data_IF_668949961184
#
_entry.id   IF_668949961184
#
_cell.length_a   1.000
_cell.length_b   1.000
_cell.length_c   1.000
_cell.angle_alpha   90.00
_cell.angle_beta   90.00
_cell.angle_gamma   90.00
#
_symmetry.space_group_name_H-M   'P 1'
#
loop_
_entity.id
_entity.type
_entity.pdbx_description
1 polymer ?
#
# COMPACT_ATOMS: atom_id res chain seq x y z
N UNK A 1 -9.70 54.18 14.36
CA UNK A 1 -10.18 52.35 13.31
C UNK A 1 -9.12 52.25 12.07
N UNK A 2 -8.31 51.20 12.37
CA UNK A 2 -7.42 51.37 11.31
C UNK A 2 -7.77 49.61 10.44
N UNK A 3 -8.31 49.50 9.20
CA UNK A 3 -8.58 48.68 8.76
C UNK A 3 -7.31 47.57 8.71
N UNK A 4 -7.06 46.60 9.00
CA UNK A 4 -6.13 45.43 8.60
C UNK A 4 -6.45 44.66 7.18
N UNK A 5 -5.29 44.84 6.14
CA UNK A 5 -5.64 43.43 4.93
C UNK A 5 -6.03 42.43 5.58
N UNK A 6 -6.59 41.39 5.28
CA UNK A 6 -6.51 40.04 5.04
C UNK A 6 -5.73 39.53 4.03
N UNK A 7 -4.29 39.26 4.24
CA UNK A 7 -3.76 38.34 3.24
C UNK A 7 -4.23 36.83 2.97
N UNK A 8 -4.88 36.63 1.94
CA UNK A 8 -5.22 35.23 1.52
C UNK A 8 -3.51 34.75 1.20
N UNK A 9 -2.75 33.75 1.74
CA UNK A 9 -1.81 32.83 1.45
C UNK A 9 -2.19 31.73 0.48
N UNK A 10 -1.91 32.23 -0.60
CA UNK A 10 -2.64 30.99 -1.80
C UNK A 10 -1.22 29.99 -1.36
N UNK A 11 -1.76 28.84 -1.06
CA UNK A 11 -0.93 27.98 -1.50
C UNK A 11 -0.42 27.35 -2.42
N UNK A 12 1.06 27.78 -3.29
CA UNK A 12 0.80 27.03 -4.50
C UNK A 12 1.29 25.45 -4.31
N UNK A 13 0.15 24.80 -4.31
CA UNK A 13 0.43 23.88 -4.81
C UNK A 13 1.17 23.14 -6.21
N UNK A 14 2.86 22.64 -5.78
CA UNK A 14 3.62 22.57 -6.54
C UNK A 14 3.14 21.16 -7.03
N UNK A 15 2.35 21.24 -8.61
CA UNK A 15 1.97 20.12 -9.20
C UNK A 15 3.18 19.15 -9.54
N UNK A 16 3.97 18.38 -8.82
CA UNK A 16 4.98 17.56 -9.02
C UNK A 16 4.33 16.70 -10.18
N UNK A 17 5.03 16.46 -11.38
CA UNK A 17 4.46 15.42 -11.93
C UNK A 17 4.57 14.24 -11.99
N UNK A 18 3.62 13.41 -11.52
CA UNK A 18 4.30 11.89 -11.57
C UNK A 18 4.38 11.34 -12.92
N UNK A 19 5.59 9.59 -13.06
CA UNK A 19 4.95 8.83 -13.94
C UNK A 19 3.81 9.00 -14.61
N UNK A 20 3.33 9.67 -15.54
CA UNK A 20 1.81 9.42 -15.90
C UNK A 20 1.67 8.32 -16.80
N UNK A 21 2.33 7.42 -16.75
CA UNK A 21 1.92 6.01 -17.33
C UNK A 21 0.29 5.34 -16.78
N UNK A 22 -0.84 6.21 -16.56
CA UNK A 22 -2.07 5.59 -16.31
C UNK A 22 -2.13 4.74 -15.36
N UNK A 23 -0.79 3.87 -14.88
CA UNK A 23 -0.71 2.91 -14.01
C UNK A 23 -0.40 3.57 -12.28
N UNK A 24 -1.24 2.51 -11.50
CA UNK A 24 -1.56 2.68 -9.77
C UNK A 24 -1.66 4.12 -9.21
N UNK A 25 -3.04 4.63 -10.00
CA UNK A 25 -3.61 5.53 -9.10
C UNK A 25 -4.01 5.21 -7.69
N UNK A 26 -4.50 4.23 -7.58
CA UNK A 26 -4.46 3.52 -6.08
C UNK A 26 -3.48 2.58 -5.40
N UNK A 27 -2.84 2.53 -4.55
CA UNK A 27 -1.38 1.62 -4.11
C UNK A 27 -1.54 0.39 -4.73
N UNK A 28 -0.49 -0.20 -5.47
CA UNK A 28 -0.71 -1.76 -5.97
C UNK A 28 -1.11 -2.87 -4.41
N UNK A 29 -1.95 -3.61 -5.06
CA UNK A 29 -2.26 -4.93 -4.38
C UNK A 29 -2.06 -6.05 -5.12
N UNK A 30 -1.18 -7.01 -4.39
CA UNK A 30 -1.41 -8.07 -4.76
C UNK A 30 -0.22 -9.36 -3.86
N UNK A 31 0.38 -9.99 -4.36
CA UNK A 31 1.39 -11.03 -4.27
C UNK A 31 3.15 -11.03 -4.61
N UNK A 32 3.62 -11.40 -3.41
CA UNK A 32 5.32 -11.45 -3.96
C UNK A 32 5.89 -12.50 -2.98
N UNK A 33 7.00 -13.12 -3.85
CA UNK A 33 7.67 -14.81 -3.42
C UNK A 33 8.55 -14.08 -2.17
N UNK A 34 9.28 -12.78 -2.31
CA UNK A 34 10.29 -12.91 -1.68
C UNK A 34 10.19 -12.84 -0.05
N UNK A 35 9.47 -12.52 0.52
CA UNK A 35 9.63 -12.55 2.68
C UNK A 35 9.44 -14.04 2.39
N UNK A 36 8.27 -15.13 2.69
CA UNK A 36 7.83 -15.82 2.40
C UNK A 36 8.69 -17.60 1.98
N UNK A 37 8.69 -17.15 0.86
CA UNK A 37 9.77 -18.04 -0.32
C UNK A 37 11.26 -17.59 -0.31
N UNK A 38 11.88 -16.69 -0.22
CA UNK A 38 12.89 -16.03 -0.44
C UNK A 38 13.85 -16.99 -1.66
N UNK A 39 14.71 -17.03 -1.50
CA UNK A 39 15.62 -17.73 -2.49
C UNK A 39 15.71 -19.50 -2.54
N UNK A 40 14.87 -20.14 -2.12
CA UNK A 40 14.75 -21.53 -2.34
C UNK A 40 14.69 -22.19 -3.65
N UNK A 41 15.51 -22.67 -3.93
CA UNK A 41 15.70 -23.40 -5.41
C UNK A 41 15.73 -24.90 -5.47
N UNK A 42 15.73 -25.49 -4.22
CA UNK A 42 15.74 -26.98 -3.83
C UNK A 42 14.45 -27.56 -4.33
N UNK A 43 13.60 -27.47 -5.83
CA UNK A 43 12.74 -28.18 -6.25
C UNK A 43 12.63 -29.66 -5.81
N UNK A 44 14.00 -30.47 -5.62
CA UNK A 44 13.96 -32.00 -5.64
C UNK A 44 13.40 -32.48 -4.66
N UNK A 45 13.72 -31.31 -3.03
CA UNK A 45 13.58 -32.06 -2.06
C UNK A 45 12.27 -30.78 -1.03
N UNK A 46 11.90 -29.93 -2.17
CA UNK A 46 10.85 -29.05 -1.14
C UNK A 46 10.17 -28.44 -2.77
N UNK A 47 9.72 -29.12 -3.89
CA UNK A 47 8.97 -29.13 -4.88
C UNK A 47 7.72 -28.13 -4.56
N UNK A 48 7.18 -28.21 -3.54
CA UNK A 48 5.81 -27.01 -3.14
C UNK A 48 6.45 -25.60 -2.80
N UNK A 49 7.71 -25.24 -2.36
CA UNK A 49 7.97 -24.36 -1.68
C UNK A 49 9.41 -23.30 -2.82
N UNK A 50 9.65 -24.30 -3.45
CA UNK A 50 10.86 -23.66 -4.38
C UNK A 50 10.33 -22.51 -5.45
N UNK A 51 11.11 -21.68 -5.86
CA UNK A 51 10.68 -20.76 -6.70
C UNK A 51 10.58 -21.71 -8.47
N UNK A 52 9.59 -21.22 -8.10
CA UNK A 52 9.31 -22.67 -9.54
C UNK A 52 7.64 -22.13 -10.36
N UNK A 53 7.71 -22.13 -11.26
CA UNK A 53 6.30 -22.07 -12.40
C UNK A 53 5.46 -22.69 -11.95
N UNK A 54 5.19 -23.93 -10.98
CA UNK A 54 4.32 -24.32 -10.33
C UNK A 54 3.96 -23.56 -9.00
N UNK A 55 4.90 -22.68 -7.69
CA UNK A 55 4.29 -22.17 -7.03
C UNK A 55 3.85 -20.78 -7.49
N UNK A 56 4.09 -19.98 -8.60
CA UNK A 56 3.31 -19.12 -9.14
C UNK A 56 1.72 -19.13 -9.31
N UNK A 57 2.11 -20.52 -10.28
CA UNK A 57 0.41 -20.89 -10.29
C UNK A 57 -0.69 -21.14 -9.31
N UNK A 58 0.44 -21.86 -8.41
CA UNK A 58 -0.53 -21.85 -7.16
C UNK A 58 -1.48 -21.02 -6.38
N UNK A 59 -0.44 -19.75 -6.45
CA UNK A 59 -0.59 -18.62 -6.20
C UNK A 59 -2.17 -18.25 -6.64
N UNK A 60 -1.47 -17.68 -8.32
CA UNK A 60 -2.41 -17.42 -9.26
C UNK A 60 -4.06 -18.05 -8.84
N UNK A 61 -4.13 -19.54 -9.19
CA UNK A 61 -5.20 -20.15 -8.70
C UNK A 61 -6.01 -19.95 -7.00
N UNK A 62 -4.97 -19.57 -6.34
CA UNK A 62 -5.69 -19.09 -4.88
C UNK A 62 -6.48 -17.65 -5.24
N UNK A 63 -5.38 -16.54 -6.21
CA UNK A 63 -5.64 -15.24 -5.94
C UNK A 63 -7.31 -15.02 -6.67
N UNK A 64 -7.18 -16.19 -7.32
CA UNK A 64 -8.54 -16.01 -8.42
C UNK A 64 -9.66 -16.59 -7.94
N UNK A 65 -9.98 -17.81 -7.04
CA UNK A 65 -10.84 -18.39 -6.50
C UNK A 65 -11.32 -18.17 -4.75
N UNK A 66 -10.10 -17.67 -4.44
CA UNK A 66 -10.60 -17.95 -3.11
C UNK A 66 -10.85 -15.89 -2.51
N UNK A 67 -11.39 -15.35 -3.68
CA UNK A 67 -11.83 -14.18 -3.17
C UNK A 67 -10.91 -12.80 -3.22
N UNK A 68 -9.26 -13.54 -3.11
CA UNK A 68 -8.27 -12.15 -3.18
C UNK A 68 -8.41 -11.21 -4.40
N UNK A 69 -9.01 -11.62 -5.82
CA UNK A 69 -9.06 -10.81 -6.74
C UNK A 69 -10.08 -9.62 -6.91
N UNK A 70 -11.12 -10.20 -6.50
CA UNK A 70 -12.53 -9.47 -6.10
C UNK A 70 -12.54 -8.29 -4.78
N UNK A 71 -11.54 -8.64 -3.85
CA UNK A 71 -10.62 -8.05 -3.08
C UNK A 71 -9.66 -6.51 -3.62
N UNK A 72 -9.80 -6.99 -5.03
CA UNK A 72 -8.38 -6.12 -5.23
C UNK A 72 -6.95 -6.71 -5.82
N UNK A 73 -6.76 -7.61 -4.74
CA UNK A 73 -5.24 -8.01 -5.18
C UNK A 73 -5.08 -9.28 -6.21
N UNK A 74 -4.40 -8.40 -7.63
CA UNK A 74 -4.28 -8.95 -9.16
C UNK A 74 -3.03 -8.77 -8.91
N UNK A 75 -2.08 -8.53 -8.70
CA UNK A 75 -0.68 -9.16 -8.73
C UNK A 75 -0.42 -10.53 -8.17
N UNK A 76 0.54 -11.03 -9.03
CA UNK A 76 1.58 -11.85 -8.64
C UNK A 76 2.88 -11.28 -8.78
N UNK A 77 3.43 -11.42 -7.98
CA UNK A 77 4.71 -10.87 -8.64
C UNK A 77 6.40 -12.05 -8.07
N UNK A 78 6.78 -12.55 -8.95
CA UNK A 78 8.12 -13.01 -8.97
C UNK A 78 9.00 -11.96 -8.24
N UNK A 79 9.88 -12.41 -7.44
CA UNK A 79 10.96 -11.56 -6.80
C UNK A 79 12.23 -12.57 -7.16
N UNK A 80 13.21 -11.89 -6.72
CA UNK A 80 14.86 -13.29 -7.55
C UNK A 80 14.64 -14.75 -6.98
N UNK A 81 15.84 -14.95 -7.93
CA UNK A 81 15.91 -16.46 -8.08
C UNK A 81 15.43 -16.95 -8.96
N UNK A 82 14.70 -16.53 -9.86
CA UNK A 82 13.74 -17.29 -11.50
C UNK A 82 14.89 -17.12 -12.10
N UNK A 83 15.58 -16.57 -12.78
CA UNK A 83 16.54 -16.60 -13.68
C UNK A 83 17.27 -17.91 -13.61
N UNK A 84 17.79 -18.08 -15.01
CA UNK A 84 19.49 -18.92 -15.59
C UNK A 84 20.30 -18.51 -15.22
N UNK A 85 21.12 -19.07 -14.47
CA UNK A 85 22.31 -17.78 -14.56
C UNK A 85 23.19 -17.10 -15.83
N UNK A 86 22.54 -17.95 -17.11
CA UNK A 86 23.30 -17.97 -18.28
C UNK A 86 22.25 -16.67 -19.16
N UNK A 87 22.24 -15.58 -19.61
CA UNK A 87 21.63 -15.14 -20.36
C UNK A 87 21.87 -16.05 -21.86
N UNK A 88 20.70 -15.76 -22.89
CA UNK A 88 20.63 -16.36 -24.11
C UNK A 88 21.84 -15.63 -25.35
N UNK A 89 22.17 -16.39 -26.10
CA UNK A 89 23.19 -16.11 -27.21
C UNK A 89 22.94 -14.44 -27.93
N UNK A 90 21.82 -14.01 -28.01
CA UNK A 90 21.07 -12.76 -27.71
C UNK A 90 21.23 -11.87 -26.38
N UNK A 91 21.75 -12.44 -25.68
CA UNK A 91 22.42 -11.59 -24.59
C UNK A 91 20.86 -11.45 -23.42
N UNK A 92 19.69 -11.95 -23.89
CA UNK A 92 18.08 -11.63 -23.03
C UNK A 92 18.30 -12.48 -21.59
N UNK A 93 17.48 -12.37 -20.47
CA UNK A 93 17.26 -12.96 -19.73
C UNK A 93 16.37 -14.18 -20.27
N UNK A 94 16.49 -15.31 -19.44
CA UNK A 94 16.20 -16.24 -19.80
C UNK A 94 15.16 -17.11 -18.07
N UNK A 95 14.29 -17.91 -17.96
CA UNK A 95 13.94 -17.98 -16.83
C UNK A 95 14.74 -19.57 -16.67
N UNK A 96 14.84 -19.96 -15.16
CA UNK A 96 15.60 -21.31 -15.19
C UNK A 96 15.07 -22.74 -16.05
N UNK A 97 15.65 -23.07 -16.89
CA UNK A 97 14.79 -23.84 -17.72
C UNK A 97 14.03 -25.15 -16.67
N UNK A 98 14.77 -25.82 -16.30
CA UNK A 98 13.86 -26.81 -14.92
C UNK A 98 12.78 -26.67 -14.24
N UNK A 99 12.95 -24.94 -13.22
CA UNK A 99 12.20 -24.49 -12.45
C UNK A 99 10.80 -24.18 -13.30
N UNK A 100 11.05 -23.36 -14.50
CA UNK A 100 10.07 -22.71 -15.23
C UNK A 100 10.48 -23.15 -16.28
N UNK A 101 9.75 -24.57 -16.85
CA UNK A 101 9.66 -25.47 -18.06
C UNK A 101 8.71 -24.33 -19.71
N UNK A 102 7.98 -23.82 -18.50
CA UNK A 102 7.30 -23.30 -19.84
C UNK A 102 7.76 -22.08 -20.19
N UNK A 103 8.16 -21.16 -19.84
CA UNK A 103 8.72 -19.77 -19.79
C UNK A 103 7.67 -19.27 -19.13
N UNK A 104 8.46 -17.72 -19.06
CA UNK A 104 7.59 -16.45 -18.25
C UNK A 104 6.40 -16.31 -19.31
N UNK A 105 6.65 -15.71 -20.50
CA UNK A 105 5.36 -15.97 -21.49
C UNK A 105 3.86 -16.57 -21.53
N UNK A 106 4.25 -17.65 -21.17
CA UNK A 106 3.59 -18.98 -20.58
C UNK A 106 3.15 -18.66 -18.97
N UNK A 107 3.52 -18.49 -18.95
CA UNK A 107 3.23 -18.01 -17.02
C UNK A 107 2.53 -16.74 -17.27
N UNK A 108 2.73 -15.81 -17.62
CA UNK A 108 2.41 -14.14 -17.77
C UNK A 108 0.58 -14.65 -18.52
N UNK A 109 0.66 -15.34 -19.56
CA UNK A 109 -0.43 -16.15 -19.82
C UNK A 109 -1.53 -16.62 -19.27
N UNK A 110 -0.64 -17.81 -18.25
CA UNK A 110 -1.71 -18.46 -17.43
C UNK A 110 -2.27 -17.31 -16.25
N UNK A 111 -1.53 -16.63 -15.85
CA UNK A 111 -1.96 -15.44 -14.94
C UNK A 111 -3.24 -14.43 -15.52
N UNK A 112 -2.91 -13.50 -17.12
CA UNK A 112 -4.15 -13.10 -17.39
C UNK A 112 -5.70 -13.40 -17.79
N UNK A 113 -5.56 -15.38 -18.20
CA UNK A 113 -6.33 -15.71 -18.89
C UNK A 113 -7.48 -16.20 -17.18
N UNK A 114 -6.70 -15.91 -16.18
CA UNK A 114 -7.53 -15.54 -14.94
C UNK A 114 -7.81 -14.23 -14.27
N UNK A 115 -7.15 -13.44 -15.28
CA UNK A 115 -7.60 -11.55 -14.80
C UNK A 115 -6.65 -11.25 -13.46
N UNK A 116 -5.67 -11.63 -13.60
CA UNK A 116 -4.56 -11.33 -12.97
C UNK A 116 -3.18 -10.85 -13.79
N UNK A 117 -2.01 -10.36 -13.06
CA UNK A 117 -1.13 -8.88 -13.52
C UNK A 117 0.21 -9.86 -13.22
N UNK A 118 1.16 -10.19 -14.15
CA UNK A 118 2.48 -10.83 -13.61
C UNK A 118 3.43 -9.57 -13.57
N UNK A 119 3.87 -9.88 -12.39
CA UNK A 119 5.31 -8.74 -12.07
C UNK A 119 6.50 -10.06 -12.11
N UNK A 120 7.58 -9.25 -12.45
CA UNK A 120 8.92 -9.84 -12.48
C UNK A 120 9.83 -9.08 -11.65
N UNK A 121 10.90 -9.76 -11.39
CA UNK A 121 12.37 -8.77 -10.63
C UNK A 121 13.36 -9.22 -11.83
N UNK A 122 13.98 -7.76 -11.53
CA UNK A 122 15.56 -7.82 -12.02
C UNK A 122 16.18 -6.81 -11.19
N UNK A 123 17.80 -6.28 -11.24
CA UNK A 123 18.63 -5.69 -10.71
C UNK A 123 19.31 -4.70 -11.15
N UNK A 124 19.38 -3.07 -11.25
CA UNK A 124 20.42 -2.58 -11.97
C UNK A 124 22.05 -2.91 -10.89
N UNK A 125 22.56 -3.58 -11.82
CA UNK A 125 23.57 -3.85 -11.33
C UNK A 125 24.10 -5.33 -12.15
N UNK A 126 25.02 -5.81 -11.89
CA UNK A 126 26.11 -7.15 -12.42
C UNK A 126 25.32 -7.82 -12.05
N UNK A 127 25.21 -8.11 -10.87
CA UNK A 127 24.24 -9.44 -10.56
C UNK A 127 23.08 -8.75 -9.75
N UNK A 128 21.86 -9.78 -9.56
CA UNK A 128 20.99 -9.73 -8.33
C UNK A 128 21.45 -9.85 -7.13
N UNK A 129 20.83 -9.87 -6.24
CA UNK A 129 21.00 -9.66 -4.91
C UNK A 129 21.55 -11.47 -4.36
N UNK A 130 20.98 -12.39 -5.42
CA UNK A 130 21.03 -13.52 -5.56
C UNK A 130 21.76 -14.22 -6.07
N UNK A 131 22.81 -12.96 -6.74
CA UNK A 131 23.60 -13.73 -7.29
C UNK A 131 23.59 -13.92 -9.21
N UNK A 132 22.21 -13.83 -9.47
CA UNK A 132 21.71 -14.32 -10.77
C UNK A 132 22.03 -13.16 -11.77
N UNK A 133 22.16 -12.80 -12.88
CA UNK A 133 22.24 -12.26 -14.02
C UNK A 133 22.04 -11.02 -13.74
N UNK A 134 22.17 -9.94 -13.41
CA UNK A 134 21.90 -8.60 -13.36
C UNK A 134 21.74 -7.95 -14.33
N UNK A 135 21.26 -6.32 -14.52
CA UNK A 135 20.88 -5.58 -15.74
C UNK A 135 21.53 -4.65 -15.60
N UNK A 136 22.82 -4.98 -16.38
CA UNK A 136 24.01 -3.81 -16.18
C UNK A 136 22.95 -2.71 -17.50
N UNK A 137 23.65 -1.27 -17.65
CA UNK A 137 23.50 -0.13 -18.19
C UNK A 137 23.41 -0.47 -19.63
N UNK A 138 24.15 -1.32 -20.30
CA UNK A 138 24.09 -1.72 -21.77
C UNK A 138 22.79 -3.05 -21.95
N UNK A 139 22.04 -3.59 -20.77
CA UNK A 139 21.20 -4.48 -21.23
C UNK A 139 19.60 -3.90 -20.95
N UNK A 140 19.60 -2.73 -20.19
CA UNK A 140 18.53 -1.86 -20.02
C UNK A 140 17.29 -2.23 -20.89
N UNK A 141 17.89 -1.88 -22.27
CA UNK A 141 16.85 -1.69 -23.44
C UNK A 141 16.86 -3.33 -23.97
N UNK A 142 17.37 -3.87 -23.91
CA UNK A 142 17.35 -5.86 -23.74
C UNK A 142 16.14 -5.97 -22.96
N UNK A 143 16.49 -6.06 -21.59
CA UNK A 143 15.82 -6.48 -20.55
C UNK A 143 14.49 -5.93 -20.64
N UNK A 144 14.00 -4.17 -20.90
CA UNK A 144 13.09 -4.22 -20.98
C UNK A 144 12.21 -4.35 -22.03
N UNK A 145 12.59 -4.39 -23.02
CA UNK A 145 12.03 -5.50 -24.48
C UNK A 145 12.07 -7.30 -24.32
N UNK A 146 12.49 -7.51 -23.36
CA UNK A 146 12.34 -8.92 -23.05
C UNK A 146 11.31 -9.24 -22.00
N UNK A 147 11.34 -8.21 -20.83
CA UNK A 147 9.77 -8.05 -20.22
C UNK A 147 8.45 -8.08 -20.93
N UNK A 148 8.93 -7.15 -21.46
CA UNK A 148 7.44 -6.36 -22.67
C UNK A 148 6.85 -7.34 -23.50
N UNK A 149 8.20 -8.11 -24.15
CA UNK A 149 7.55 -9.55 -24.84
C UNK A 149 7.56 -10.76 -24.21
N UNK A 150 7.13 -10.97 -23.05
CA UNK A 150 6.62 -11.93 -21.97
C UNK A 150 5.32 -11.68 -21.72
N UNK A 151 5.11 -9.96 -21.66
CA UNK A 151 4.01 -9.44 -21.26
C UNK A 151 3.98 -9.41 -20.03
N UNK A 152 4.50 -9.05 -19.22
CA UNK A 152 4.89 -8.87 -17.61
C UNK A 152 4.28 -7.37 -17.62
N UNK A 153 3.48 -6.97 -16.56
CA UNK A 153 2.62 -5.99 -16.15
C UNK A 153 3.62 -5.26 -15.09
N UNK A 154 4.63 -5.53 -14.43
CA UNK A 154 5.05 -4.75 -13.00
C UNK A 154 6.71 -5.24 -13.07
N UNK A 155 7.60 -4.23 -13.21
CA UNK A 155 9.08 -4.67 -12.80
C UNK A 155 9.21 -4.23 -11.10
N UNK A 156 9.92 -4.87 -10.40
CA UNK A 156 10.55 -5.00 -9.51
C UNK A 156 12.30 -4.66 -9.78
N UNK A 157 12.80 -3.24 -9.45
CA UNK A 157 14.49 -3.47 -10.12
C UNK A 157 14.80 -3.00 -8.94
N UNK A 158 15.98 -4.01 -8.46
CA UNK A 158 16.79 -3.77 -7.26
C UNK A 158 17.82 -2.88 -7.78
N UNK A 159 19.01 -2.81 -6.56
CA UNK A 159 20.51 -2.13 -6.78
C UNK A 159 21.28 -3.23 -6.38
N UNK A 160 21.22 -4.06 -6.20
CA UNK A 160 22.59 -4.78 -5.49
C UNK A 160 23.62 -5.14 -6.56
N UNK A 161 25.15 -4.97 -6.04
CA UNK A 161 26.21 -5.46 -7.25
C UNK A 161 25.87 -3.93 -8.57
N UNK A 162 25.54 -2.73 -7.90
CA UNK A 162 25.93 -1.20 -7.95
C UNK A 162 26.19 -0.41 -7.69
N UNK A 163 26.86 1.27 -8.37
CA UNK A 163 27.38 1.87 -7.49
C UNK A 163 26.62 3.60 -8.11
N UNK A 164 26.43 4.43 -7.12
CA UNK A 164 26.11 5.54 -7.24
C UNK A 164 25.55 6.08 -8.80
N UNK A 165 26.60 6.28 -9.25
CA UNK A 165 26.60 6.30 -10.85
C UNK A 165 25.87 5.95 -11.98
N UNK A 166 26.29 4.55 -11.45
CA UNK A 166 25.07 3.16 -12.62
C UNK A 166 23.60 3.74 -11.99
N UNK A 167 23.17 3.97 -10.60
CA UNK A 167 22.05 3.93 -9.95
C UNK A 167 21.25 4.57 -10.47
N UNK A 168 21.74 6.52 -10.87
CA UNK A 168 21.68 7.43 -10.89
C UNK A 168 21.52 7.76 -12.34
N UNK A 169 22.27 6.73 -13.11
CA UNK A 169 21.86 6.47 -14.85
C UNK A 169 20.94 5.71 -15.16
N UNK A 170 21.08 4.26 -14.34
CA UNK A 170 19.84 3.40 -15.04
C UNK A 170 18.44 3.29 -14.39
N UNK A 171 18.16 4.24 -13.47
CA UNK A 171 16.93 3.63 -13.04
C UNK A 171 15.87 4.83 -14.02
N UNK A 172 16.34 6.21 -14.64
CA UNK A 172 15.55 7.00 -15.51
C UNK A 172 16.04 6.27 -16.44
N UNK A 173 16.86 5.10 -17.15
CA UNK A 173 16.86 4.79 -18.19
C UNK A 173 16.11 3.33 -18.13
N UNK A 174 16.43 3.15 -17.13
CA UNK A 174 14.69 1.48 -17.09
C UNK A 174 13.61 2.34 -17.27
N UNK A 175 13.10 3.20 -16.93
CA UNK A 175 11.99 4.17 -16.75
C UNK A 175 11.21 4.25 -18.49
N UNK A 176 12.62 5.36 -19.08
CA UNK A 176 12.41 5.08 -20.19
C UNK A 176 12.20 4.33 -21.58
N UNK A 177 13.52 3.13 -21.24
CA UNK A 177 13.35 1.92 -21.86
C UNK A 177 11.76 1.14 -21.41
N UNK A 178 11.24 1.24 -20.52
CA UNK A 178 9.74 0.29 -20.34
C UNK A 178 9.19 0.96 -21.07
N UNK A 179 9.25 2.53 -21.28
CA UNK A 179 8.17 3.42 -21.80
C UNK A 179 8.08 2.81 -23.48
N UNK A 180 9.03 2.88 -23.98
CA UNK A 180 9.56 3.05 -25.32
C UNK A 180 9.16 1.21 -25.90
N UNK A 181 8.76 0.38 -24.94
CA UNK A 181 8.40 -0.91 -25.27
C UNK A 181 6.71 -0.48 -26.10
N UNK A 182 5.91 0.39 -25.46
CA UNK A 182 4.59 0.84 -25.45
C UNK A 182 3.64 0.10 -24.82
N UNK A 183 4.46 -1.18 -24.24
CA UNK A 183 3.47 -2.10 -22.94
C UNK A 183 3.53 -1.09 -21.52
N UNK A 184 2.30 -0.76 -20.93
CA UNK A 184 2.25 -0.33 -19.38
C UNK A 184 2.62 -1.05 -18.68
N UNK A 185 3.77 -0.93 -18.18
CA UNK A 185 4.31 -1.87 -17.26
C UNK A 185 4.83 -1.23 -15.90
N UNK A 186 3.94 -1.39 -14.85
CA UNK A 186 4.40 -0.95 -13.31
C UNK A 186 5.97 -0.85 -13.07
N UNK A 187 6.11 -0.13 -12.88
CA UNK A 187 7.86 0.59 -12.19
C UNK A 187 7.92 0.68 -10.41
N UNK A 188 8.54 -0.34 -9.80
CA UNK A 188 8.88 -0.42 -8.59
C UNK A 188 10.51 -0.16 -8.24
N UNK A 189 10.79 1.12 -7.70
CA UNK A 189 12.67 1.41 -7.67
C UNK A 189 13.02 0.99 -6.84
N UNK A 190 13.76 0.05 -6.00
CA UNK A 190 14.77 0.13 -4.75
C UNK A 190 15.54 1.52 -4.61
N UNK A 191 16.01 1.94 -5.81
CA UNK A 191 16.95 3.02 -5.54
C UNK A 191 17.02 4.10 -4.25
N UNK A 192 16.00 4.52 -3.74
CA UNK A 192 16.08 5.25 -2.30
C UNK A 192 16.90 4.58 -1.39
N UNK A 193 16.62 2.98 -0.75
CA UNK A 193 16.90 2.51 0.00
C UNK A 193 18.32 2.52 -0.26
N UNK A 194 19.13 1.87 -1.22
CA UNK A 194 20.68 2.19 -1.35
C UNK A 194 20.78 3.50 -1.13
N UNK A 195 20.50 4.41 -1.13
CA UNK A 195 20.82 5.66 -0.62
C UNK A 195 20.22 5.93 0.53
N UNK A 196 19.83 5.34 1.40
CA UNK A 196 19.45 5.99 3.18
C UNK A 196 18.35 6.48 2.94
N UNK A 197 17.68 6.67 1.98
CA UNK A 197 16.74 6.44 1.97
C UNK A 197 16.21 8.06 2.18
N UNK A 198 16.88 9.12 2.18
CA UNK A 198 16.75 10.98 2.61
C UNK A 198 17.42 11.56 1.63
N UNK A 199 17.01 12.65 1.63
CA UNK A 199 17.56 13.98 0.87
C UNK A 199 18.93 14.11 1.87
N UNK A 200 19.60 14.35 1.19
CA UNK A 200 20.22 14.96 -0.46
C UNK A 200 20.42 13.84 -1.40
N UNK A 201 21.11 12.48 -0.54
CA UNK A 201 21.33 11.61 -1.71
C UNK A 201 19.93 10.53 -2.07
N UNK A 202 18.86 10.97 -1.92
CA UNK A 202 17.47 10.62 -2.40
C UNK A 202 16.34 11.87 -3.07
N UNK A 203 16.42 11.91 -3.96
CA UNK A 203 15.73 13.39 -5.02
C UNK A 203 13.73 12.30 -5.32
N UNK A 204 13.56 12.76 -4.30
CA UNK A 204 11.62 12.02 -4.41
C UNK A 204 10.93 12.47 -5.74
N UNK A 205 11.20 14.02 -5.82
CA UNK A 205 11.07 14.81 -6.87
C UNK A 205 10.86 13.86 -8.27
N UNK A 206 12.23 13.42 -8.64
CA UNK A 206 12.61 12.23 -9.87
C UNK A 206 12.27 11.01 -9.54
N UNK A 207 12.00 10.87 -8.60
CA UNK A 207 11.73 9.24 -7.81
C UNK A 207 10.02 9.14 -9.10
N UNK A 208 9.31 10.38 -8.14
CA UNK A 208 7.80 11.25 -8.70
C UNK A 208 7.74 10.56 -10.27
N UNK A 209 8.86 11.05 -10.86
CA UNK A 209 8.55 11.26 -12.10
C UNK A 209 8.88 9.86 -13.15
N UNK A 210 9.23 8.90 -12.57
CA UNK A 210 10.53 7.79 -13.27
C UNK A 210 9.56 6.66 -12.63
N UNK A 211 9.30 6.51 -11.39
CA UNK A 211 8.41 5.31 -10.94
C UNK A 211 7.08 5.50 -10.15
N UNK A 212 6.90 4.12 -10.20
CA UNK A 212 5.36 4.05 -9.80
C UNK A 212 5.23 3.87 -8.41
N UNK A 213 6.44 2.99 -7.83
CA UNK A 213 6.81 3.36 -6.46
C UNK A 213 8.08 2.94 -5.78
N UNK A 214 8.37 3.19 -4.69
CA UNK A 214 9.57 2.94 -4.48
C UNK A 214 9.95 2.46 -3.51
N UNK A 215 10.94 1.62 -3.02
CA UNK A 215 10.85 1.05 -1.45
C UNK A 215 12.10 2.06 -0.84
N UNK A 216 12.02 2.28 0.06
CA UNK A 216 12.51 3.64 0.80
C UNK A 216 13.93 3.16 2.00
N UNK A 217 13.30 1.97 2.35
CA UNK A 217 14.24 1.92 3.56
C UNK A 217 14.40 0.10 3.71
N UNK A 218 14.91 -0.40 4.89
CA UNK A 218 14.87 -1.77 4.97
C UNK A 218 14.05 -2.86 4.51
N UNK A 219 14.87 -4.06 4.11
CA UNK A 219 13.69 -5.39 3.75
C UNK A 219 12.92 -5.57 5.44
N UNK A 220 11.60 -6.18 5.25
CA UNK A 220 11.30 -6.25 6.30
C UNK A 220 11.24 -7.95 6.18
N UNK A 221 11.37 -8.38 7.66
CA UNK A 221 11.06 -9.48 7.73
C UNK A 221 10.20 -10.24 8.92
N UNK A 222 10.29 -11.90 9.01
CA UNK A 222 8.75 -12.25 9.42
C UNK A 222 9.27 -11.92 11.19
N UNK A 223 9.34 -10.67 11.74
CA UNK A 223 8.95 -10.11 12.93
C UNK A 223 8.36 -8.96 13.28
N UNK A 224 7.84 -8.68 14.38
CA UNK A 224 7.20 -7.62 15.24
C UNK A 224 8.56 -6.93 15.25
N UNK A 225 9.63 -6.71 15.39
CA UNK A 225 10.51 -5.87 15.68
C UNK A 225 11.16 -5.37 14.16
N UNK A 226 11.10 -6.10 13.37
CA UNK A 226 11.30 -5.39 11.51
C UNK A 226 10.10 -4.80 11.29
N UNK A 227 8.68 -5.02 11.27
CA UNK A 227 7.20 -4.07 11.50
C UNK A 227 7.60 -2.49 12.25
N UNK A 228 8.30 -2.76 13.47
CA UNK A 228 8.21 -1.58 14.21
C UNK A 228 9.56 -0.53 13.71
N UNK A 229 10.62 -1.39 13.64
CA UNK A 229 11.80 -0.69 12.93
C UNK A 229 11.30 0.26 11.55
N UNK A 230 10.72 -0.26 10.68
CA UNK A 230 10.15 0.22 9.19
C UNK A 230 9.48 0.99 10.25
N UNK A 231 8.05 0.68 10.51
CA UNK A 231 7.10 2.02 11.20
C UNK A 231 7.71 3.41 11.77
N UNK A 232 8.52 2.77 12.51
CA UNK A 232 9.43 4.71 13.47
C UNK A 232 10.11 5.19 12.53
N UNK A 233 10.81 4.58 11.23
CA UNK A 233 12.04 4.65 10.53
C UNK A 233 10.80 6.07 9.48
N UNK A 234 9.87 5.47 8.87
CA UNK A 234 8.42 5.99 8.09
C UNK A 234 7.88 7.14 8.90
N UNK A 235 7.55 7.48 10.15
CA UNK A 235 6.54 8.13 10.98
C UNK A 235 7.54 9.04 11.70
N UNK A 236 8.99 9.34 11.42
CA UNK A 236 10.02 9.91 12.04
C UNK A 236 10.49 10.72 10.74
N UNK A 237 10.11 10.05 9.53
CA UNK A 237 10.84 10.91 8.70
C UNK A 237 9.50 11.57 7.71
N UNK A 238 8.46 11.52 8.57
CA UNK A 238 7.02 11.91 7.78
C UNK A 238 7.09 13.11 6.78
N UNK A 239 7.84 13.82 7.03
CA UNK A 239 7.68 15.86 6.80
C UNK A 239 8.09 15.25 5.41
N UNK A 240 9.27 14.96 4.94
CA UNK A 240 9.58 14.42 3.42
C UNK A 240 9.02 13.49 3.22
N UNK A 241 8.90 12.50 4.09
CA UNK A 241 8.13 10.78 2.86
C UNK A 241 6.39 11.44 2.49
N UNK A 242 6.07 11.60 3.16
CA UNK A 242 4.20 12.26 3.34
C UNK A 242 4.14 12.90 2.38
N UNK A 243 4.47 14.10 1.60
CA UNK A 243 3.89 15.07 0.67
C UNK A 243 4.17 13.96 -0.53
N UNK A 244 5.15 13.19 -0.91
CA UNK A 244 6.08 12.60 -1.95
C UNK A 244 5.04 11.62 -2.78
N UNK A 245 4.07 10.78 -2.03
CA UNK A 245 3.53 10.09 -2.16
C UNK A 245 2.14 10.59 -2.89
N UNK A 246 1.54 9.98 -3.74
CA UNK A 246 -0.11 9.93 -4.25
C UNK A 246 0.01 9.12 -5.30
N UNK A 247 -1.15 9.60 -6.31
CA UNK A 247 -2.00 8.80 -7.43
C UNK A 247 -0.84 8.63 -8.51
N UNK A 248 0.21 7.36 -8.45
CA UNK A 248 0.88 6.58 -9.38
C UNK A 248 1.85 7.16 -8.94
N UNK A 249 2.22 7.04 -8.00
CA UNK A 249 4.01 7.15 -7.20
C UNK A 249 4.06 6.95 -5.91
N UNK A 250 4.20 5.72 -5.02
CA UNK A 250 3.94 5.65 -3.59
C UNK A 250 5.01 5.08 -2.90
N UNK A 251 5.58 5.33 -1.96
CA UNK A 251 6.13 5.49 -0.62
C UNK A 251 6.07 3.40 -0.29
N UNK A 252 7.22 2.67 -0.33
CA UNK A 252 6.65 1.36 0.16
C UNK A 252 7.73 1.04 0.95
N UNK A 253 6.70 0.68 2.17
CA UNK A 253 7.59 -0.12 3.56
C UNK A 253 7.61 -1.19 3.06
N UNK A 254 7.38 -1.84 1.74
CA UNK A 254 7.83 -3.42 1.65
C UNK A 254 6.80 -4.12 2.25
N UNK A 255 6.75 -5.74 1.98
CA UNK A 255 5.18 -6.26 1.85
C UNK A 255 4.71 -6.50 3.10
N UNK A 256 3.80 -7.25 2.96
CA UNK A 256 2.65 -7.75 4.12
C UNK A 256 3.35 -9.19 4.72
N UNK A 257 3.39 -9.19 5.92
CA UNK A 257 4.26 -10.54 5.98
C UNK A 257 2.66 -10.93 7.30
N UNK A 258 1.68 -10.80 6.89
CA UNK A 258 0.42 -11.04 7.84
C UNK A 258 0.09 -13.12 7.56
N UNK A 259 0.18 -13.63 8.25
CA UNK A 259 -0.06 -14.88 7.59
C UNK A 259 1.12 -15.84 7.67
N UNK A 260 2.31 -15.46 8.14
CA UNK A 260 3.79 -16.28 8.26
C UNK A 260 4.06 -16.31 9.77
N UNK A 261 4.49 -16.46 10.13
CA UNK A 261 4.95 -16.83 11.75
C UNK A 261 5.46 -15.87 12.54
N UNK A 262 6.02 -14.62 12.75
CA UNK A 262 6.47 -13.69 13.70
C UNK A 262 5.33 -12.50 13.98
N UNK A 263 4.27 -12.86 13.62
CA UNK A 263 3.42 -11.77 13.77
C UNK A 263 2.23 -12.46 14.82
N UNK A 264 2.06 -12.28 15.54
CA UNK A 264 0.60 -12.19 16.58
C UNK A 264 -0.92 -11.68 16.05
N UNK A 265 -1.85 -12.08 15.84
CA UNK A 265 -2.95 -11.38 15.27
C UNK A 265 -3.05 -9.95 15.98
N UNK A 266 -3.02 -9.53 17.23
CA UNK A 266 -2.65 -8.20 17.32
C UNK A 266 -1.68 -7.31 16.63
N UNK A 267 -0.39 -7.76 15.94
CA UNK A 267 0.29 -7.07 15.61
C UNK A 267 0.13 -7.50 13.87
N UNK A 268 -0.52 -8.59 13.45
CA UNK A 268 -1.28 -8.63 12.29
C UNK A 268 -2.48 -7.56 11.90
N UNK A 269 -2.85 -7.38 12.85
CA UNK A 269 -3.92 -5.72 12.31
C UNK A 269 -3.19 -4.73 12.57
N UNK A 270 -2.22 -4.22 13.33
CA UNK A 270 -1.44 -3.58 13.70
C UNK A 270 -0.51 -3.35 12.47
N UNK A 271 0.17 -4.04 11.75
CA UNK A 271 0.89 -3.90 9.78
C UNK A 271 -0.63 -3.46 9.32
N UNK A 272 -1.73 -4.34 9.04
CA UNK A 272 -2.53 -4.00 8.29
C UNK A 272 -3.81 -2.63 8.20
N UNK A 273 -3.19 -2.09 9.74
CA UNK A 273 -3.76 -1.13 9.97
C UNK A 273 -2.78 0.13 9.54
N UNK A 274 -1.49 0.36 9.71
CA UNK A 274 -0.40 1.04 9.27
C UNK A 274 -0.08 1.53 8.16
N UNK A 275 0.21 0.01 7.51
CA UNK A 275 0.07 0.01 6.08
C UNK A 275 -0.91 1.11 4.88
N UNK A 276 -2.18 0.97 5.97
CA UNK A 276 -3.26 1.62 5.39
C UNK A 276 -3.14 2.85 5.41
N UNK A 277 -2.93 3.21 6.34
CA UNK A 277 -2.31 4.68 6.97
C UNK A 277 -1.24 4.88 6.40
N UNK A 278 -0.30 4.34 5.86
CA UNK A 278 0.80 4.91 5.08
C UNK A 278 0.62 5.28 3.17
N UNK A 279 -1.03 4.48 3.01
CA UNK A 279 -0.99 4.35 1.61
C UNK A 279 -0.08 3.76 0.99
N UNK A 280 0.22 2.53 1.91
CA UNK A 280 1.58 1.74 1.08
C UNK A 280 1.12 0.77 -0.21
N UNK A 281 1.33 -0.01 -0.11
CA UNK A 281 1.26 -1.10 -1.14
C UNK A 281 0.68 -2.06 -0.43
N UNK A 282 -0.40 -2.94 -1.00
CA UNK A 282 -0.05 -3.69 -0.20
C UNK A 282 -0.19 -5.46 -0.51
N UNK A 283 1.29 -5.35 -0.92
CA UNK A 283 1.57 -6.56 -1.13
C UNK A 283 1.70 -7.66 -0.68
N UNK A 284 1.11 -8.77 -0.17
CA UNK A 284 1.47 -9.89 0.82
C UNK A 284 2.82 -10.89 0.02
N UNK A 285 3.42 -11.36 1.15
CA UNK A 285 3.79 -12.61 1.07
C UNK A 285 3.83 -13.28 2.35
N UNK A 286 3.19 -14.43 1.81
CA UNK A 286 2.55 -15.51 2.41
C UNK A 286 2.34 -16.62 1.67
N UNK A 287 2.26 -17.59 2.51
CA UNK A 287 1.57 -19.06 1.54
C UNK A 287 -0.16 -19.10 1.67
N UNK A 288 -0.77 -18.88 0.50
CA UNK A 288 -1.73 -18.77 0.48
C UNK A 288 -2.40 -19.85 0.40
N UNK A 289 -2.34 -21.21 0.35
CA UNK A 289 -2.63 -22.46 -0.07
C UNK A 289 -3.15 -22.68 1.82
N UNK A 290 -2.57 -22.69 2.74
CA UNK A 290 -2.55 -22.64 4.53
C UNK A 290 -2.91 -21.70 4.82
N UNK A 291 -2.93 -20.19 4.06
CA UNK A 291 -3.31 -18.94 5.15
C UNK A 291 -4.33 -19.60 6.45
N UNK A 292 -4.23 -18.88 7.48
CA UNK A 292 -5.22 -19.06 8.36
C UNK A 292 -6.78 -18.08 8.58
N UNK A 293 -7.55 -18.49 8.81
CA UNK A 293 -8.65 -17.94 8.79
C UNK A 293 -8.70 -16.24 9.22
N UNK A 294 -7.91 -15.91 10.46
CA UNK A 294 -7.87 -14.82 10.98
C UNK A 294 -7.06 -13.84 10.23
N UNK A 295 -5.61 -14.52 9.72
CA UNK A 295 -4.88 -13.70 8.49
C UNK A 295 -5.63 -13.22 7.12
N UNK A 296 -6.69 -14.41 6.65
CA UNK A 296 -7.13 -14.65 5.66
C UNK A 296 -8.26 -12.94 6.09
N UNK A 297 -9.04 -12.88 7.20
CA UNK A 297 -9.57 -11.95 7.73
C UNK A 297 -9.37 -10.92 8.03
N UNK A 298 -7.85 -10.68 8.47
CA UNK A 298 -7.21 -9.00 8.32
C UNK A 298 -6.68 -8.67 7.10
N UNK A 299 -6.76 -9.77 5.96
CA UNK A 299 -6.40 -8.83 4.58
C UNK A 299 -7.44 -8.60 3.75
N UNK A 300 -8.37 -9.58 3.89
CA UNK A 300 -9.61 -9.62 3.44
C UNK A 300 -10.55 -8.42 3.43
N UNK A 301 -10.16 -7.68 4.56
CA UNK A 301 -10.96 -6.43 5.43
C UNK A 301 -11.12 -5.20 4.37
N UNK A 302 -12.45 -5.50 4.04
CA UNK A 302 -13.17 -4.56 2.63
C UNK A 302 -13.12 -3.14 3.43
N UNK A 303 -12.95 -2.72 4.77
CA UNK A 303 -13.15 -1.04 5.20
C UNK A 303 -11.36 -1.32 5.30
N UNK A 304 -10.46 -1.57 6.00
CA UNK A 304 -9.14 -1.58 5.70
C UNK A 304 -8.78 -1.63 4.46
N UNK A 305 -8.93 -2.57 3.64
CA UNK A 305 -8.54 -2.25 2.11
C UNK A 305 -9.04 -0.64 1.28
N UNK A 306 -10.79 -0.67 1.58
CA UNK A 306 -10.99 0.76 1.09
C UNK A 306 -10.18 2.05 1.72
N UNK A 307 -9.91 1.79 2.83
CA UNK A 307 -9.04 2.87 3.60
C UNK A 307 -7.82 3.42 2.63
N UNK A 308 -6.79 2.04 2.96
CA UNK A 308 -5.94 1.93 1.55
C UNK A 308 -6.18 2.31 0.21
N UNK A 309 -7.16 1.99 -0.26
CA UNK A 309 -7.14 2.44 -1.92
C UNK A 309 -8.00 3.28 -2.02
N UNK A 310 -7.93 4.76 -0.66
CA UNK A 310 -9.07 5.94 -1.04
C UNK A 310 -8.57 6.76 -2.25
N UNK A 311 -9.30 7.27 -3.12
CA UNK A 311 -8.64 7.80 -4.59
C UNK A 311 -8.28 9.32 -4.19
N UNK A 312 -8.25 10.01 -2.90
CA UNK A 312 -7.32 10.95 -2.97
C UNK A 312 -6.09 10.48 -2.58
N UNK A 313 -5.45 9.66 -2.68
CA UNK A 313 -3.79 8.85 -2.29
C UNK A 313 -3.23 9.73 -1.61
N UNK A 314 -3.68 10.72 -0.35
CA UNK A 314 -2.76 10.89 0.99
C UNK A 314 -2.35 10.10 1.26
N UNK A 315 -1.03 9.99 1.45
CA UNK A 315 -0.55 9.12 2.65
C UNK A 315 -0.95 9.89 4.10
N UNK A 316 -0.95 9.03 5.11
CA UNK A 316 -1.20 9.50 6.32
C UNK A 316 -0.27 10.13 7.44
N UNK A 317 -0.02 10.29 8.82
CA UNK A 317 0.66 10.94 9.76
C UNK A 317 -0.18 10.47 10.96
N UNK A 318 1.65 10.24 11.55
CA UNK A 318 1.42 9.93 13.24
C UNK A 318 1.16 11.65 14.07
N UNK A 319 0.00 11.79 14.41
CA UNK A 319 -0.34 12.50 15.27
C UNK A 319 0.31 12.83 16.35
N UNK A 320 0.28 11.70 17.37
CA UNK A 320 0.85 11.74 18.60
C UNK A 320 1.23 10.84 19.27
N UNK A 321 2.52 10.64 19.94
CA UNK A 321 3.25 9.93 20.71
C UNK A 321 3.48 10.24 22.27
N UNK A 322 2.11 9.30 23.03
CA UNK A 322 1.82 9.56 24.73
C UNK A 322 2.93 8.80 25.33
N UNK A 323 3.09 9.90 26.37
CA UNK A 323 3.93 9.04 27.52
C UNK A 323 3.64 7.17 28.31
N UNK A 324 2.31 7.14 27.57
CA UNK A 324 1.31 6.22 27.94
C UNK A 324 2.06 4.95 27.04
N UNK A 325 2.75 4.79 26.24
CA UNK A 325 3.18 4.48 24.91
C UNK A 325 2.04 4.61 24.40
N UNK A 326 0.87 5.06 23.85
CA UNK A 326 -0.46 4.99 22.88
C UNK A 326 0.32 5.98 21.36
N UNK A 327 0.29 5.56 20.68
CA UNK A 327 0.32 6.11 19.08
C UNK A 327 -0.85 6.33 18.52
N UNK A 328 -1.40 7.45 18.00
CA UNK A 328 -2.36 7.99 16.92
C UNK A 328 -2.05 8.13 15.71
N UNK A 329 -2.44 7.61 15.06
CA UNK A 329 -2.01 8.08 13.60
C UNK A 329 -3.43 8.51 13.13
N UNK A 330 -3.09 9.28 11.66
CA UNK A 330 -4.03 9.94 11.18
C UNK A 330 -3.95 10.01 9.56
N UNK A 331 -5.06 9.72 8.75
CA UNK A 331 -5.18 9.84 7.08
C UNK A 331 -5.94 10.41 6.45
N UNK A 332 -6.36 11.81 5.85
CA UNK A 332 -7.62 11.97 5.53
C UNK A 332 -7.58 11.10 4.29
N UNK A 333 -9.32 11.11 4.46
CA UNK A 333 -9.89 10.01 3.34
C UNK A 333 -10.35 11.19 2.41
N UNK A 334 -11.37 11.03 1.03
CA UNK A 334 -12.11 11.21 0.47
C UNK A 334 -13.71 11.52 0.94
N UNK A 335 -14.16 12.71 0.93
CA UNK A 335 -15.82 12.68 1.13
C UNK A 335 -15.66 13.30 2.58
N UNK A 336 -14.66 14.09 2.83
CA UNK A 336 -14.17 14.65 4.45
C UNK A 336 -14.09 13.83 5.46
N UNK A 337 -13.80 12.22 4.94
CA UNK A 337 -13.73 11.32 5.78
C UNK A 337 -12.54 10.99 6.20
N UNK A 338 -12.00 10.21 7.38
CA UNK A 338 -10.39 10.05 7.74
C UNK A 338 -10.42 8.59 8.46
N UNK A 339 -9.12 7.87 8.49
CA UNK A 339 -8.77 7.09 9.29
C UNK A 339 -8.23 7.48 10.75
N UNK A 340 -8.59 6.91 11.59
CA UNK A 340 -7.77 6.57 13.01
C UNK A 340 -7.28 5.41 13.39
N UNK A 341 -6.08 5.93 13.28
CA UNK A 341 -5.37 4.29 14.09
C UNK A 341 -4.98 4.68 15.34
N UNK A 342 -5.33 4.14 16.82
CA UNK A 342 -4.52 4.08 18.15
C UNK A 342 -3.47 3.06 18.08
N UNK A 343 -2.32 3.00 18.10
CA UNK A 343 -1.94 1.70 18.48
C UNK A 343 -1.04 1.63 20.00
N UNK A 344 -1.23 0.84 20.21
CA UNK A 344 -0.04 0.36 21.63
C UNK A 344 1.24 -0.45 21.42
N UNK A 345 2.38 0.54 21.74
CA UNK A 345 3.71 -0.11 22.26
C UNK A 345 3.94 0.01 23.15
N UNK A 346 3.05 -0.60 24.40
CA UNK A 346 2.91 -1.13 25.65
C UNK A 346 3.43 -2.67 25.26
N UNK A 347 3.66 -3.52 26.13
CA UNK A 347 3.82 -4.97 26.00
C UNK A 347 3.61 -5.47 27.22
N UNK A 348 2.69 -5.04 28.23
CA UNK A 348 1.53 -5.88 29.68
C UNK A 348 0.70 -5.90 29.11
N UNK A 349 -0.35 -5.04 29.39
CA UNK A 349 -2.28 -5.45 29.13
C UNK A 349 -2.66 -4.29 28.47
N UNK A 350 -4.08 -5.04 28.17
CA UNK A 350 -5.25 -3.80 27.46
C UNK A 350 -5.18 -2.53 28.09
N UNK A 351 -5.03 -0.96 27.10
CA UNK A 351 -4.89 -0.03 27.83
C UNK A 351 -6.12 0.64 27.34
N UNK A 352 -6.73 1.23 28.29
CA UNK A 352 -7.44 2.38 28.19
C UNK A 352 -7.41 3.61 27.78
N UNK A 353 -7.35 4.45 26.56
CA UNK A 353 -7.30 5.47 25.92
C UNK A 353 -8.30 6.23 26.02
N UNK A 354 -8.22 7.46 26.98
CA UNK A 354 -9.04 8.45 26.89
C UNK A 354 -8.83 9.58 26.07
N UNK A 355 -9.42 10.29 25.20
CA UNK A 355 -9.17 11.27 24.47
C UNK A 355 -10.90 11.39 24.21
N UNK A 356 -10.55 12.93 22.96
CA UNK A 356 -11.73 13.43 22.50
C UNK A 356 -11.20 13.94 20.55
N UNK A 357 -12.07 14.10 19.95
CA UNK A 357 -11.62 14.31 18.37
C UNK A 357 -11.15 15.63 18.40
N UNK A 358 -11.43 16.45 19.24
CA UNK A 358 -10.77 17.81 19.35
C UNK A 358 -9.19 17.81 19.83
N UNK A 359 -8.83 16.86 20.64
CA UNK A 359 -7.49 16.76 21.09
C UNK A 359 -6.65 16.32 19.99
N UNK A 360 -7.34 15.80 18.85
CA UNK A 360 -6.80 15.03 17.68
C UNK A 360 -7.04 16.10 16.75
N UNK A 361 -7.11 17.35 16.86
CA UNK A 361 -7.38 18.48 15.59
C UNK A 361 -8.64 18.60 15.10
N UNK A 362 -9.26 17.40 15.06
CA UNK A 362 -10.71 17.58 14.30
C UNK A 362 -11.74 19.11 14.99
N UNK A 363 -11.95 19.20 13.90
CA UNK A 363 -12.79 20.57 13.91
C UNK A 363 -14.03 20.29 14.63
N UNK A 364 -14.87 21.44 15.08
CA UNK A 364 -16.32 21.44 15.43
C UNK A 364 -17.24 21.18 14.78
N UNK A 365 -18.17 19.86 15.09
CA UNK A 365 -18.87 18.97 13.82
C UNK A 365 -19.32 17.72 14.70
N UNK A 366 -19.92 16.75 14.18
CA UNK A 366 -21.06 15.62 14.60
C UNK A 366 -20.37 14.56 13.57
N UNK A 367 -19.82 13.59 13.90
CA UNK A 367 -19.25 12.51 13.40
C UNK A 367 -19.64 11.43 13.62
N UNK A 368 -19.72 10.16 12.79
CA UNK A 368 -19.60 8.72 13.57
C UNK A 368 -18.45 8.21 13.22
N UNK A 369 -18.23 7.38 13.86
CA UNK A 369 -16.67 6.07 13.66
C UNK A 369 -17.55 4.82 13.38
N UNK A 370 -16.37 4.35 12.26
CA UNK A 370 -16.38 2.64 12.39
C UNK A 370 -15.64 2.12 12.15
N UNK A 371 -15.92 0.99 13.46
CA UNK A 371 -14.23 0.36 14.07
C UNK A 371 -13.96 -0.87 13.21
N UNK A 372 -13.24 -0.84 12.25
CA UNK A 372 -12.38 -1.36 10.97
C UNK A 372 -12.34 -3.16 11.14
N UNK A 373 -12.12 -3.37 12.86
CA UNK A 373 -12.06 -4.64 13.14
C UNK A 373 -13.33 -5.17 13.75
N UNK A 374 -13.34 -4.72 14.80
CA UNK A 374 -15.17 -5.43 15.13
C UNK A 374 -16.18 -5.15 14.50
N UNK A 375 -16.21 -4.57 13.44
CA UNK A 375 -17.46 -3.68 12.44
C UNK A 375 -18.57 -2.97 13.59
N UNK A 376 -18.05 -2.44 14.43
CA UNK A 376 -19.24 -1.80 15.43
C UNK A 376 -19.33 -0.07 14.88
N UNK A 377 -20.19 0.67 14.83
CA UNK A 377 -20.37 2.26 15.01
C UNK A 377 -20.73 2.69 16.33
N UNK A 378 -19.64 3.41 16.23
CA UNK A 378 -19.81 4.57 17.16
C UNK A 378 -20.81 6.06 16.80
N UNK A 379 -22.28 6.17 16.98
CA UNK A 379 -22.17 6.98 16.86
C UNK A 379 -22.36 8.51 17.88
N UNK A 380 -22.67 9.61 17.52
CA UNK A 380 -23.00 10.69 18.19
C UNK A 380 -21.63 11.51 18.79
N UNK A 381 -20.61 11.14 17.98
CA UNK A 381 -19.61 11.90 18.29
C UNK A 381 -19.11 13.28 17.81
N UNK A 382 -18.93 14.65 18.79
CA UNK A 382 -18.74 15.55 18.64
C UNK A 382 -17.71 15.80 19.20
N UNK A 383 -16.21 17.08 18.56
CA UNK A 383 -15.31 17.66 18.62
C UNK A 383 -14.59 17.31 20.16
N UNK A 384 -15.67 17.37 20.80
CA UNK A 384 -15.53 17.40 22.24
C UNK A 384 -16.47 16.34 23.18
N UNK A 385 -16.45 15.02 22.49
CA UNK A 385 -17.11 14.08 22.99
C UNK A 385 -15.55 13.25 23.58
N UNK A 386 -15.74 13.07 24.87
CA UNK A 386 -14.88 11.88 25.15
C UNK A 386 -15.06 10.96 24.94
N UNK A 387 -14.25 9.99 24.92
CA UNK A 387 -14.27 8.18 24.06
C UNK A 387 -13.29 8.13 25.36
N UNK A 388 -13.42 6.25 24.82
CA UNK A 388 -12.63 5.51 25.69
C UNK A 388 -12.43 4.57 24.49
N UNK A 389 -10.75 4.15 24.06
CA UNK A 389 -10.58 2.87 23.03
C UNK A 389 -9.75 2.26 24.10
N UNK A 390 -10.18 1.12 24.17
CA UNK A 390 -9.34 -0.02 24.60
C UNK A 390 -8.13 -0.87 23.67
N UNK A 391 -7.16 -0.29 24.28
CA UNK A 391 -6.06 -0.88 22.59
C UNK A 391 -5.57 -2.42 23.97
N UNK A 392 -5.23 -3.49 22.73
CA UNK A 392 -4.07 -4.71 23.49
C UNK A 392 -2.84 -4.04 23.46
N UNK A 393 -2.03 -5.14 23.91
CA UNK A 393 -0.49 -4.56 23.73
C UNK A 393 0.19 -5.01 22.43
N UNK A 394 0.90 -3.73 21.55
CA UNK A 394 1.18 -4.28 20.17
C UNK A 394 0.17 -4.46 18.94
N UNK A 395 -1.04 -4.00 19.72
CA UNK A 395 -2.84 -4.01 19.18
C UNK A 395 -3.03 -2.48 18.67
N UNK A 396 -3.88 -3.05 17.32
CA UNK A 396 -4.56 -1.44 17.48
C UNK A 396 -6.20 -1.56 17.18
N UNK A 397 -6.60 -0.28 17.78
CA UNK A 397 -8.16 0.13 17.37
C UNK A 397 -8.06 1.17 16.16
N UNK A 398 -8.12 0.63 15.16
CA UNK A 398 -8.58 1.43 13.76
C UNK A 398 -10.14 1.60 13.38
N UNK A 399 -10.30 3.42 13.16
CA UNK A 399 -11.51 3.34 12.99
C UNK A 399 -11.53 4.52 11.64
N UNK A 400 -12.50 4.31 10.78
CA UNK A 400 -12.85 5.10 9.72
C UNK A 400 -14.19 6.18 10.39
N UNK A 401 -13.63 7.35 10.23
CA UNK A 401 -14.34 8.35 10.92
C UNK A 401 -15.02 9.35 9.61
N UNK A 402 -16.22 9.55 9.74
CA UNK A 402 -17.04 10.22 8.68
C UNK A 402 -18.28 11.23 9.44
N UNK A 403 -18.20 12.74 8.80
CA UNK A 403 -19.17 13.77 8.91
C UNK A 403 -20.48 12.92 8.90
N UNK A 404 -21.28 13.42 10.13
CA UNK A 404 -23.08 12.90 9.81
C UNK A 404 -23.79 13.94 8.98
N UNK A 405 -23.45 13.98 7.80
CA UNK A 405 -24.23 15.08 6.51
C UNK A 405 -25.54 14.60 7.38
N UNK A 406 -26.01 15.57 8.15
CA UNK A 406 -27.38 15.89 7.72
C UNK A 406 -28.08 16.62 6.65
N UNK A 407 -28.45 15.64 5.91
CA UNK A 407 -29.14 16.49 4.55
C UNK A 407 -30.77 16.36 4.84
N UNK A 408 -30.98 18.19 5.40
CA UNK A 408 -32.18 18.77 5.31
C UNK A 408 -32.56 18.52 4.02
N UNK A 409 -33.30 17.62 3.47
CA UNK A 409 -34.06 17.99 2.16
C UNK A 409 -35.05 19.09 1.86
N UNK A 410 -35.04 20.18 1.77
CA UNK A 410 -35.84 21.35 1.32
C UNK A 410 -37.09 20.83 0.56
N UNK A 411 -38.23 20.57 1.28
CA UNK A 411 -39.86 20.61 0.69
C UNK A 411 -40.14 21.62 1.47
N UNK A 412 -39.83 23.03 0.76
CA UNK A 412 -41.13 24.02 0.85
C UNK A 412 -42.09 23.54 0.37
N UNK A 413 -43.34 22.98 0.54
CA UNK A 413 -44.63 23.35 0.28
C UNK A 413 -45.59 23.95 1.26
N UNK A 414 -45.68 25.16 1.30
CA UNK A 414 -46.89 25.75 1.60
C UNK A 414 -47.91 26.16 0.85
N UNK A 415 -48.92 25.33 1.18
CA UNK A 415 -49.80 25.18 0.59
C UNK A 415 -50.63 26.34 1.28
N UNK A 416 -51.21 27.31 0.53
CA UNK A 416 -52.41 28.10 1.72
C UNK A 416 -53.43 28.02 0.65
N UNK A 417 -54.59 27.42 1.95
CA UNK A 417 -55.81 27.41 1.48
C UNK A 417 -56.36 27.85 3.00
N UNK A 418 -57.11 29.22 2.68
CA UNK A 418 -57.90 29.55 3.73
C UNK A 418 -57.16 30.31 5.16
N UNK A 419 -56.48 30.64 4.83
CA UNK A 419 -55.89 31.26 5.80
C UNK A 419 -55.29 31.13 7.63
N UNK A 420 -54.84 30.15 7.29
CA UNK A 420 -53.76 29.23 8.14
C UNK A 420 -52.82 28.87 8.01
N UNK A 421 -51.42 29.48 8.32
CA UNK A 421 -50.28 28.30 8.67
C UNK A 421 -49.83 27.35 9.22
N UNK A 422 -49.94 26.50 9.22
CA UNK A 422 -49.43 25.04 9.56
C UNK A 422 -47.80 24.68 9.32
N UNK A 423 -47.21 24.77 9.38
CA UNK A 423 -45.85 24.12 9.22
C UNK A 423 -45.46 23.18 10.09
N UNK A 424 -45.47 21.63 9.53
CA UNK A 424 -44.89 20.55 9.89
C UNK A 424 -43.24 20.43 10.31
N UNK A 425 -43.35 19.49 11.24
CA UNK A 425 -41.22 19.97 12.07
C UNK A 425 -40.82 19.21 10.98
N UNK A 426 -39.47 19.68 10.55
CA UNK A 426 -38.16 18.90 10.08
C UNK A 426 -38.39 17.50 10.81
N UNK A 427 -38.26 16.81 9.14
CA UNK A 427 -37.11 15.71 9.80
C UNK A 427 -36.05 15.44 8.84
N UNK A 428 -35.27 15.40 9.61
CA UNK A 428 -33.72 15.32 8.91
C UNK A 428 -33.11 13.94 9.24
N UNK A 429 -33.10 12.98 7.63
CA UNK A 429 -32.52 11.40 7.61
C UNK A 429 -31.35 11.50 7.85
N UNK A 430 -30.31 10.93 8.57
CA UNK A 430 -29.13 10.66 8.00
C UNK A 430 -28.84 9.65 6.96
N UNK A 431 -27.92 10.20 6.00
CA UNK A 431 -27.20 9.13 5.07
C UNK A 431 -26.29 8.47 5.71
N UNK A 432 -27.15 7.44 5.65
CA UNK A 432 -25.37 6.18 5.83
C UNK A 432 -24.47 6.30 5.23
N UNK A 433 -23.34 7.20 5.12
CA UNK A 433 -22.32 7.09 4.08
C UNK A 433 -21.41 5.83 4.89
N UNK A 434 -22.00 4.98 4.17
CA UNK A 434 -21.38 3.53 4.15
C UNK A 434 -20.93 3.63 2.87
N UNK A 435 -19.71 3.29 2.50
CA UNK A 435 -19.72 2.83 1.19
C UNK A 435 -20.08 1.42 1.06
N UNK A 436 -20.49 0.24 0.53
CA UNK A 436 -21.13 -0.88 0.65
C UNK A 436 -19.97 -1.96 0.77
N UNK A 437 -19.33 -1.87 1.82
CA UNK A 437 -18.77 -3.13 2.10
C UNK A 437 -19.62 -4.25 1.88
N UNK A 438 -19.43 -4.56 0.80
CA UNK A 438 -20.32 -6.11 -0.21
C UNK A 438 -19.03 -7.22 0.94
N UNK A 439 -19.99 -7.73 1.68
CA UNK A 439 -19.35 -9.44 2.41
C UNK A 439 -18.96 -10.04 1.07
#
# INVERSE_FOLDING_TARGET
>A
MKLLPVIFLLALTSATSALDNGLMRTPPMGWMSWERFRCNIDCENDPKNCISENLFRDMADRLAEDGWKEMGYDHVMIDDCWSSMLRDKDGRLQPDPQRFPGGIAKLARYLHDRGLKLGIYGDLGTHTCGGYPGTTLDKIDTDAQTFASWGVDFLKLDGCYSNEEEQQKGYPLMSKALNATGRPIGYSCSWPAYRGGLPPSVNYTLLGEICNLWRNYDDIQDSWDSVQDITDWFFDNQEILQPEAGPGRWNDPDMLIIGNFGLSVDQSRSQMALWAIMAAPLIMSNNLRTLSSEARAILQNGAAIAINQDPMGVQGRRLLQERSHIEVYWRPLSQSASALVFLSRRQDMPYRYHTSLAKLNYTAGSYEAYDVFTGKTLSGLSATTEFTVSINPSGVVMWYVYPKILQCLHFQSCNSVQGLELCQKRKCVPIAVIPPFHH
#
